data_IF_266808826044
#
_entry.id   IF_266808826044
#
_cell.length_a   1.000
_cell.length_b   1.000
_cell.length_c   1.000
_cell.angle_alpha   90.00
_cell.angle_beta   90.00
_cell.angle_gamma   90.00
#
_symmetry.space_group_name_H-M   'P 1'
#
loop_
_entity.id
_entity.type
_entity.pdbx_description
1 polymer ?
#
# COMPACT_ATOMS: atom_id res chain seq x y z
N UNK A 1 -6.85 34.02 -1.49
CA UNK A 1 -8.30 34.30 -1.98
C UNK A 1 -8.58 33.07 -2.05
N UNK A 2 -9.80 33.04 -0.48
CA UNK A 2 -10.33 31.85 -0.38
C UNK A 2 -12.10 32.43 -0.36
N UNK A 3 -12.34 32.05 -1.21
CA UNK A 3 -13.60 32.43 -1.55
C UNK A 3 -14.79 31.24 -1.51
N UNK A 4 -15.24 31.23 0.02
CA UNK A 4 -16.73 30.28 0.04
C UNK A 4 -17.35 30.19 -0.95
N UNK A 5 -18.13 31.29 -1.50
CA UNK A 5 -19.30 31.56 -2.23
C UNK A 5 -18.57 30.41 -3.50
N UNK A 6 -17.15 30.41 -4.31
CA UNK A 6 -17.04 29.71 -5.18
C UNK A 6 -17.11 28.06 -4.93
N UNK A 7 -16.80 28.06 -3.63
CA UNK A 7 -17.24 25.97 -3.35
C UNK A 7 -18.60 26.00 -3.30
N UNK A 8 -19.19 26.90 -2.41
CA UNK A 8 -20.95 26.63 -2.46
C UNK A 8 -21.49 26.59 -3.96
N UNK A 9 -20.83 27.75 -5.51
CA UNK A 9 -21.80 27.23 -6.49
C UNK A 9 -21.37 25.63 -7.07
N UNK A 10 -20.04 25.48 -7.06
CA UNK A 10 -19.67 23.96 -7.17
C UNK A 10 -20.29 23.01 -6.87
N UNK A 11 -20.48 23.23 -5.49
CA UNK A 11 -22.10 22.20 -4.86
C UNK A 11 -22.87 22.13 -5.16
N UNK A 12 -23.75 23.58 -5.10
CA UNK A 12 -24.90 23.61 -6.34
C UNK A 12 -25.19 23.23 -7.51
N UNK A 13 -23.92 23.55 -8.08
CA UNK A 13 -23.63 22.70 -9.69
C UNK A 13 -23.99 20.81 -9.56
N UNK A 14 -23.17 20.58 -8.49
CA UNK A 14 -23.32 19.30 -8.73
C UNK A 14 -24.51 18.85 -8.15
N UNK A 15 -25.07 19.75 -7.40
CA UNK A 15 -27.03 19.10 -7.28
C UNK A 15 -27.72 18.67 -8.15
N UNK A 16 -27.11 19.62 -9.46
CA UNK A 16 -27.74 19.54 -10.47
C UNK A 16 -27.94 18.47 -11.44
N UNK A 17 -26.59 17.83 -11.10
CA UNK A 17 -25.83 16.14 -11.34
C UNK A 17 -27.16 15.04 -10.73
N UNK A 18 -26.36 14.92 -9.23
CA UNK A 18 -26.65 14.09 -8.18
C UNK A 18 -26.54 14.63 -7.02
N UNK A 19 -27.94 14.34 -5.97
CA UNK A 19 -28.31 15.08 -5.02
C UNK A 19 -27.29 14.75 -3.90
N UNK A 20 -27.42 13.29 -3.85
CA UNK A 20 -26.17 12.69 -2.81
C UNK A 20 -24.71 12.87 -2.95
N UNK A 21 -24.03 12.98 -4.21
CA UNK A 21 -23.18 13.34 -4.65
C UNK A 21 -22.79 15.17 -4.25
N UNK A 22 -23.78 15.63 -4.09
CA UNK A 22 -23.43 17.21 -3.78
C UNK A 22 -23.36 17.42 -2.11
N UNK A 23 -24.36 16.44 -1.56
CA UNK A 23 -24.67 16.45 -0.08
C UNK A 23 -23.51 15.81 0.39
N UNK A 24 -22.76 14.92 -0.02
CA UNK A 24 -21.59 14.50 0.95
C UNK A 24 -20.11 15.40 0.50
N UNK A 25 -20.27 16.02 -0.56
CA UNK A 25 -18.91 17.25 -0.76
C UNK A 25 -19.66 18.36 -0.02
N UNK A 26 -20.97 18.79 0.01
CA UNK A 26 -21.15 20.12 0.75
C UNK A 26 -20.71 19.63 2.84
N UNK A 27 -21.05 18.14 3.08
CA UNK A 27 -20.68 17.80 4.57
C UNK A 27 -19.10 18.38 4.89
N UNK A 28 -19.02 17.68 3.73
CA UNK A 28 -16.92 17.65 3.86
C UNK A 28 -16.23 18.90 4.00
N UNK A 29 -16.99 20.32 3.48
CA UNK A 29 -16.42 21.51 3.17
C UNK A 29 -16.86 22.64 3.91
N UNK A 30 -17.71 21.83 4.96
CA UNK A 30 -18.89 22.65 5.54
C UNK A 30 -19.82 23.45 5.22
N UNK A 31 -20.71 23.57 3.75
CA UNK A 31 -21.09 24.10 2.97
C UNK A 31 -22.67 23.72 3.20
N UNK A 32 -23.34 24.23 2.33
CA UNK A 32 -24.67 24.36 2.17
C UNK A 32 -25.32 23.30 1.53
N UNK A 33 -25.81 22.38 2.18
CA UNK A 33 -26.76 21.04 1.02
C UNK A 33 -27.46 21.81 0.45
N UNK A 34 -26.96 21.51 -1.05
CA UNK A 34 -27.92 22.02 -2.17
C UNK A 34 -29.59 21.55 -2.33
N UNK A 35 -30.25 22.45 -2.22
CA UNK A 35 -31.67 22.14 -2.24
C UNK A 35 -32.42 22.63 -3.88
N UNK A 36 -31.59 21.55 -4.71
CA UNK A 36 -31.45 21.47 -6.47
C UNK A 36 -32.18 20.30 -6.74
N UNK A 37 -33.02 20.58 -8.02
CA UNK A 37 -33.36 19.48 -8.93
C UNK A 37 -32.23 18.55 -9.42
N UNK A 38 -32.48 17.48 -9.13
CA UNK A 38 -31.40 16.35 -9.74
C UNK A 38 -31.84 16.07 -11.00
N UNK A 39 -30.66 15.73 -11.80
CA UNK A 39 -30.99 15.11 -13.44
C UNK A 39 -31.94 13.90 -13.77
N UNK A 40 -32.78 13.51 -14.33
CA UNK A 40 -33.43 12.53 -14.52
C UNK A 40 -32.63 11.42 -15.33
N UNK A 41 -31.67 11.58 -16.02
CA UNK A 41 -31.02 10.64 -16.63
C UNK A 41 -30.36 9.72 -16.01
N UNK A 42 -30.44 8.81 -16.37
CA UNK A 42 -30.52 6.92 -15.40
C UNK A 42 -29.10 6.04 -15.82
N UNK A 43 -28.90 6.23 -17.45
CA UNK A 43 -28.34 5.89 -18.26
C UNK A 43 -26.91 5.63 -17.08
N UNK A 44 -26.47 4.29 -17.15
CA UNK A 44 -24.84 4.05 -16.55
C UNK A 44 -24.22 2.81 -17.60
N UNK A 45 -23.38 3.16 -17.65
CA UNK A 45 -22.23 2.08 -18.47
C UNK A 45 -21.09 1.65 -17.84
N UNK A 46 -21.01 0.49 -17.50
CA UNK A 46 -19.56 -0.71 -16.61
C UNK A 46 -18.71 0.14 -17.37
N UNK A 47 -18.35 0.40 -18.52
CA UNK A 47 -17.23 0.91 -19.20
C UNK A 47 -16.28 2.44 -18.64
N UNK A 48 -16.99 2.84 -17.80
CA UNK A 48 -16.90 4.27 -16.95
C UNK A 48 -16.18 4.31 -15.84
N UNK A 49 -16.63 2.63 -15.58
CA UNK A 49 -16.05 2.40 -14.06
C UNK A 49 -14.53 2.05 -14.00
N UNK A 50 -13.64 2.29 -13.46
CA UNK A 50 -12.31 1.29 -13.32
C UNK A 50 -12.38 0.57 -12.14
N UNK A 51 -13.82 0.34 -11.51
CA UNK A 51 -13.63 -0.92 -11.01
C UNK A 51 -13.38 -2.11 -11.57
N UNK A 52 -13.89 -2.26 -12.80
CA UNK A 52 -14.46 -3.14 -13.49
C UNK A 52 -12.92 -3.65 -14.12
N UNK A 53 -11.65 -2.89 -14.06
CA UNK A 53 -10.76 -3.28 -14.42
C UNK A 53 -9.60 -4.17 -13.83
N UNK A 54 -9.28 -5.17 -15.09
CA UNK A 54 -8.78 -6.30 -15.40
C UNK A 54 -7.25 -6.29 -14.13
N UNK A 55 -7.01 -6.53 -13.15
CA UNK A 55 -5.80 -6.70 -12.81
C UNK A 55 -4.43 -7.62 -12.99
N UNK A 56 -2.75 -7.44 -13.15
CA UNK A 56 -2.22 -8.60 -13.26
C UNK A 56 -1.04 -8.06 -12.35
N UNK A 57 -0.84 -9.35 -11.45
CA UNK A 57 0.63 -8.66 -10.73
C UNK A 57 2.19 -8.53 -11.76
N UNK A 58 1.98 -8.54 -12.95
CA UNK A 58 3.10 -7.99 -13.94
C UNK A 58 3.29 -6.63 -13.67
N UNK A 59 4.86 -6.57 -13.86
CA UNK A 59 5.28 -4.63 -13.20
C UNK A 59 5.56 -4.47 -12.32
N UNK A 60 4.06 -5.19 -11.26
CA UNK A 60 3.99 -4.11 -9.99
C UNK A 60 5.80 -4.36 -9.10
N UNK A 61 5.80 -3.22 -8.54
CA UNK A 61 6.93 -3.12 -7.65
C UNK A 61 6.41 -3.69 -6.22
N UNK A 62 7.20 -4.17 -5.39
CA UNK A 62 7.34 -4.33 -3.91
C UNK A 62 8.84 -4.34 -3.77
N UNK A 63 8.29 -2.71 -2.09
CA UNK A 63 9.42 -2.72 -2.08
C UNK A 63 9.80 -3.87 -0.22
N UNK A 64 10.85 -4.30 -0.34
CA UNK A 64 11.52 -5.34 0.40
C UNK A 64 11.84 -4.67 1.39
N UNK A 65 11.69 -4.47 2.65
CA UNK A 65 12.58 -3.60 4.22
C UNK A 65 13.25 -4.99 4.33
N UNK A 66 14.60 -4.57 4.34
CA UNK A 66 15.39 -5.76 5.08
C UNK A 66 16.35 -5.17 6.32
N UNK A 67 16.84 -5.65 7.40
CA UNK A 67 18.16 -5.39 7.86
C UNK A 67 18.99 -6.21 7.79
N UNK A 68 20.55 -6.09 8.22
CA UNK A 68 21.44 -6.69 8.48
C UNK A 68 21.05 -8.23 9.65
N UNK A 69 21.37 -9.51 8.94
CA UNK A 69 20.67 -10.48 9.73
C UNK A 69 19.51 -10.81 9.72
N UNK A 70 18.96 -10.84 8.39
CA UNK A 70 17.52 -11.12 7.36
C UNK A 70 17.48 -12.77 7.27
N UNK A 71 16.72 -13.25 7.06
CA UNK A 71 16.72 -14.78 7.09
C UNK A 71 16.36 -15.03 5.39
N UNK A 72 18.11 -15.03 4.88
CA UNK A 72 17.78 -14.58 3.50
C UNK A 72 17.56 -16.10 2.69
N UNK A 73 17.45 -17.41 3.00
CA UNK A 73 17.17 -18.42 2.37
C UNK A 73 15.76 -17.98 2.09
N UNK A 74 15.00 -18.12 3.21
CA UNK A 74 13.21 -17.86 3.55
C UNK A 74 12.83 -16.63 2.62
N UNK A 75 13.75 -15.34 2.47
CA UNK A 75 13.26 -14.10 1.56
C UNK A 75 13.44 -14.78 -0.15
N UNK A 76 14.93 -15.18 -0.15
CA UNK A 76 15.05 -15.14 -1.74
C UNK A 76 14.27 -16.57 -2.16
N UNK A 77 13.46 -17.39 -1.44
CA UNK A 77 12.87 -18.48 -1.85
C UNK A 77 11.50 -17.79 -2.62
N UNK A 78 11.23 -16.81 -1.57
CA UNK A 78 9.94 -15.87 -1.67
C UNK A 78 10.01 -14.59 -2.99
N UNK A 79 11.15 -14.18 -3.01
CA UNK A 79 11.76 -13.25 -4.30
C UNK A 79 11.45 -13.91 -5.15
N UNK A 80 12.41 -15.35 -5.67
CA UNK A 80 12.16 -15.96 -6.88
C UNK A 80 10.60 -16.47 -7.09
N UNK A 81 10.13 -16.73 -6.19
CA UNK A 81 8.64 -17.43 -6.84
C UNK A 81 7.83 -15.70 -7.37
N UNK A 82 8.20 -14.90 -6.52
CA UNK A 82 7.73 -13.64 -7.16
C UNK A 82 8.46 -13.24 -8.25
N UNK A 83 9.32 -12.88 -8.62
CA UNK A 83 9.48 -12.62 -9.83
C UNK A 83 9.30 -13.42 -11.42
N UNK A 84 8.94 -14.56 -10.96
CA UNK A 84 7.91 -16.08 -11.78
C UNK A 84 7.02 -15.14 -11.51
N UNK A 85 6.16 -14.92 -10.72
CA UNK A 85 5.02 -14.16 -11.23
C UNK A 85 4.82 -12.98 -11.78
N UNK A 86 6.08 -12.60 -12.19
CA UNK A 86 5.86 -11.26 -12.65
C UNK A 86 5.60 -10.01 -11.97
N UNK A 87 6.02 -9.92 -10.40
CA UNK A 87 6.49 -9.08 -9.91
C UNK A 87 7.84 -8.48 -9.65
N UNK A 88 8.27 -7.48 -9.10
CA UNK A 88 9.44 -6.54 -9.20
C UNK A 88 9.83 -6.29 -7.58
N UNK A 89 10.22 -7.38 -6.93
CA UNK A 89 10.85 -7.06 -5.69
C UNK A 89 11.95 -5.86 -5.60
N UNK A 90 11.76 -5.19 -4.86
CA UNK A 90 13.54 -3.70 -4.90
C UNK A 90 13.63 -3.79 -3.00
N UNK A 91 14.51 -3.97 -3.26
CA UNK A 91 15.70 -4.16 -1.88
C UNK A 91 15.77 -2.67 -1.80
N UNK A 92 15.20 -2.87 -0.01
CA UNK A 92 15.05 -1.61 1.15
C UNK A 92 16.35 -1.51 1.71
N UNK A 93 16.50 -0.90 2.73
CA UNK A 93 17.90 -0.31 4.07
C UNK A 93 17.62 0.53 4.68
N UNK A 94 18.18 0.97 5.50
CA UNK A 94 18.64 1.84 5.97
C UNK A 94 19.33 3.04 5.34
N UNK A 95 20.68 2.55 4.66
CA UNK A 95 21.45 2.91 3.46
C UNK A 95 21.60 2.12 2.80
N UNK A 96 22.46 3.19 1.10
CA UNK A 96 23.04 2.44 0.42
C UNK A 96 24.08 1.09 0.75
N UNK A 97 23.95 0.85 -0.49
CA UNK A 97 25.46 -0.22 -0.05
C UNK A 97 24.94 -2.23 -0.47
N UNK A 98 25.28 -2.49 0.47
CA UNK A 98 25.13 -3.87 1.10
C UNK A 98 24.62 -3.96 2.46
N UNK A 99 23.79 -4.90 2.30
CA UNK A 99 22.89 -5.80 3.82
C UNK A 99 23.09 -6.99 3.62
N UNK A 100 23.69 -7.95 4.69
CA UNK A 100 24.11 -9.31 5.04
C UNK A 100 22.79 -9.67 5.65
N UNK A 101 22.85 -10.74 4.71
CA UNK A 101 21.43 -11.82 5.48
C UNK A 101 22.66 -12.66 6.76
N UNK A 102 21.44 -13.68 7.13
CA UNK A 102 22.05 -14.99 8.19
C UNK A 102 23.33 -15.62 7.91
N UNK A 103 23.45 -15.92 6.88
CA UNK A 103 24.72 -17.01 5.84
C UNK A 103 25.41 -16.00 5.77
N UNK A 104 25.74 -14.88 5.69
CA UNK A 104 26.98 -14.25 5.39
C UNK A 104 26.77 -12.99 3.98
N UNK A 105 26.17 -13.80 3.11
CA UNK A 105 25.51 -13.31 2.15
C UNK A 105 25.62 -11.98 1.64
N UNK A 106 25.77 -11.03 1.20
CA UNK A 106 25.95 -10.00 0.74
C UNK A 106 24.80 -9.40 -0.24
N UNK A 107 23.73 -9.08 -0.19
CA UNK A 107 22.75 -8.13 -0.75
C UNK A 107 22.84 -6.60 -1.72
N UNK A 108 22.58 -6.42 -2.63
CA UNK A 108 22.41 -4.99 -3.12
C UNK A 108 21.11 -4.30 -2.53
N UNK A 109 21.62 -3.42 -1.93
CA UNK A 109 20.53 -2.74 -1.39
C UNK A 109 20.27 -1.33 -2.70
N UNK A 110 19.24 -1.00 -3.19
CA UNK A 110 18.50 -0.51 -4.30
C UNK A 110 18.01 0.51 -3.94
N UNK A 111 17.48 0.50 -2.31
CA UNK A 111 16.87 1.82 -2.09
C UNK A 111 17.16 2.13 -0.75
N UNK A 112 17.15 3.51 0.31
CA UNK A 112 17.16 3.23 0.99
C UNK A 112 16.11 4.24 1.52
N UNK A 113 16.09 4.30 3.17
CA UNK A 113 14.94 4.97 3.94
C UNK A 113 15.30 6.65 3.41
N UNK A 114 16.05 7.46 2.97
CA UNK A 114 16.79 8.22 2.64
C UNK A 114 16.27 8.52 1.06
N UNK A 115 16.74 7.85 0.07
CA UNK A 115 16.26 8.08 -1.16
C UNK A 115 15.35 7.39 -1.84
N UNK A 116 14.62 6.44 -1.09
CA UNK A 116 13.28 6.07 -1.61
C UNK A 116 12.32 6.34 -0.82
N UNK A 117 10.88 5.78 -1.42
CA UNK A 117 9.49 6.26 -0.74
C UNK A 117 9.05 5.22 -1.00
N UNK A 118 7.85 5.01 0.07
CA UNK A 118 6.56 3.67 0.02
C UNK A 118 5.76 4.04 -1.68
N UNK A 119 5.95 5.04 -2.22
CA UNK A 119 5.39 5.57 -3.03
C UNK A 119 5.35 5.02 -4.48
N UNK A 120 6.43 4.71 -4.56
CA UNK A 120 7.30 3.88 -5.63
C UNK A 120 6.65 2.30 -6.18
N UNK A 121 6.22 1.81 -4.87
CA UNK A 121 5.95 0.69 -5.09
C UNK A 121 4.49 0.30 -4.65
N UNK A 122 4.11 -0.64 -5.61
CA UNK A 122 2.78 -1.24 -5.60
C UNK A 122 2.06 -1.79 -4.13
N UNK A 123 3.44 -2.21 -3.45
CA UNK A 123 2.95 -3.02 -1.84
C UNK A 123 4.21 -3.25 -1.04
N UNK A 124 4.27 -3.58 -0.10
CA UNK A 124 5.63 -3.62 0.72
C UNK A 124 5.98 -5.15 1.79
N UNK A 125 6.56 -5.80 1.15
CA UNK A 125 6.93 -7.10 1.85
C UNK A 125 7.90 -6.44 3.40
N UNK A 126 7.97 -6.58 4.44
CA UNK A 126 8.95 -6.25 5.92
C UNK A 126 9.51 -7.62 6.43
N UNK A 127 10.73 -7.72 5.91
CA UNK A 127 11.43 -8.67 6.71
C UNK A 127 12.59 -8.52 8.06
N UNK A 128 12.75 -7.23 7.88
CA UNK A 128 13.32 -7.09 9.46
C UNK A 128 14.66 -8.00 9.26
N UNK A 129 15.12 -7.90 10.31
CA UNK A 129 16.84 -8.41 10.53
C UNK A 129 17.33 -8.65 12.21
N UNK A 130 18.14 -9.20 12.58
CA UNK A 130 18.62 -9.22 13.70
C UNK A 130 19.71 -7.59 14.44
N UNK A 131 20.13 -6.80 13.46
CA UNK A 131 20.68 -5.95 13.59
C UNK A 131 19.73 -4.79 13.25
N UNK A 132 18.62 -4.61 13.94
CA UNK A 132 17.82 -3.48 13.62
C UNK A 132 17.89 -2.41 14.85
N UNK A 133 18.05 -1.12 14.46
CA UNK A 133 17.83 0.21 15.69
C UNK A 133 16.84 0.76 15.49
N UNK A 134 16.78 1.47 16.40
CA UNK A 134 15.28 2.56 16.41
C UNK A 134 15.09 2.93 15.43
N UNK A 135 16.45 3.75 14.79
CA UNK A 135 15.98 4.59 13.73
C UNK A 135 15.51 3.26 12.38
N UNK A 136 15.95 2.69 11.99
CA UNK A 136 15.14 1.25 11.22
C UNK A 136 13.83 1.02 11.48
N UNK A 137 13.14 0.64 12.62
CA UNK A 137 12.25 0.59 12.98
C UNK A 137 10.86 1.46 13.12
N UNK A 138 11.67 3.02 13.34
CA UNK A 138 10.60 3.87 13.15
C UNK A 138 10.52 4.57 11.44
N UNK A 139 11.86 4.34 10.91
CA UNK A 139 11.42 4.41 9.52
C UNK A 139 10.57 3.48 8.62
N UNK A 140 10.75 1.82 9.24
CA UNK A 140 10.03 1.07 8.48
C UNK A 140 8.66 1.26 8.94
N UNK A 141 8.05 1.88 10.35
CA UNK A 141 7.07 2.11 10.72
C UNK A 141 6.17 3.12 10.10
N UNK A 142 6.96 4.06 9.42
CA UNK A 142 6.19 5.13 8.60
C UNK A 142 6.04 5.01 6.87
N UNK A 143 6.67 4.12 6.65
CA UNK A 143 6.73 3.07 5.11
C UNK A 143 5.77 2.06 5.76
N UNK A 144 5.36 1.67 6.54
CA UNK A 144 4.50 0.86 6.53
C UNK A 144 2.99 1.40 7.02
N UNK A 145 2.92 2.66 7.54
CA UNK A 145 1.79 3.71 7.64
C UNK A 145 1.47 4.06 6.76
N UNK A 146 2.11 4.78 5.61
CA UNK A 146 2.21 5.39 4.75
C UNK A 146 1.51 4.62 3.43
N UNK A 147 2.30 3.03 3.55
CA UNK A 147 1.46 2.25 2.52
C UNK A 147 0.25 1.86 2.89
N UNK A 148 -0.13 1.90 4.35
CA UNK A 148 -1.52 1.36 4.27
C UNK A 148 -2.59 2.42 4.56
N UNK A 149 -2.37 3.90 4.60
CA UNK A 149 -3.04 4.82 3.93
C UNK A 149 -3.48 4.70 2.53
N UNK A 150 -2.70 4.56 1.61
CA UNK A 150 -3.18 4.41 0.38
C UNK A 150 -3.62 3.07 0.22
N UNK A 151 -3.73 2.21 1.01
CA UNK A 151 -4.53 1.13 1.15
C UNK A 151 -4.13 -0.27 0.43
N UNK A 152 -2.44 0.14 -0.08
CA UNK A 152 -1.26 -1.10 -0.37
C UNK A 152 -1.21 -2.35 0.03
N UNK A 153 -1.29 -3.68 -0.19
CA UNK A 153 -0.91 -4.75 0.19
C UNK A 153 0.58 -4.56 0.99
N UNK A 154 0.18 -5.40 2.35
CA UNK A 154 1.33 -5.46 3.12
C UNK A 154 1.84 -6.69 3.55
N UNK A 155 2.99 -7.41 2.87
CA UNK A 155 3.40 -8.28 3.49
C UNK A 155 4.62 -8.44 4.77
N UNK A 156 4.20 -9.43 5.48
CA UNK A 156 5.15 -9.73 6.71
C UNK A 156 6.20 -10.57 7.58
N UNK A 157 6.90 -11.23 7.37
CA UNK A 157 7.98 -11.67 8.09
C UNK A 157 7.24 -11.54 9.78
N UNK A 158 7.43 -12.50 10.38
CA UNK A 158 7.16 -12.97 11.99
C UNK A 158 8.00 -11.63 12.61
N UNK A 159 9.68 -11.93 12.05
CA UNK A 159 10.38 -10.14 12.55
C UNK A 159 9.82 -8.86 12.32
N UNK A 160 9.67 -9.28 11.03
CA UNK A 160 8.48 -7.77 10.67
C UNK A 160 7.43 -7.27 11.31
N UNK A 161 6.71 -8.12 11.68
CA UNK A 161 5.48 -8.45 11.84
C UNK A 161 5.69 -7.74 13.63
N UNK A 162 6.70 -8.10 14.22
CA UNK A 162 7.19 -7.72 15.54
C UNK A 162 7.87 -5.71 15.77
N UNK A 163 8.37 -5.71 14.37
CA UNK A 163 8.24 -3.95 14.22
C UNK A 163 6.61 -3.53 14.11
N UNK A 164 6.02 -3.77 13.29
CA UNK A 164 4.76 -2.86 13.30
C UNK A 164 4.07 -3.34 14.13
N UNK A 165 3.75 -4.18 15.06
CA UNK A 165 2.76 -4.22 16.19
C UNK A 165 2.21 -3.39 16.91
N UNK A 166 3.05 -2.42 17.41
CA UNK A 166 2.60 -0.76 17.91
C UNK A 166 1.39 -0.90 16.67
N UNK A 167 1.62 -0.70 15.83
CA UNK A 167 0.50 0.14 14.99
C UNK A 167 -0.50 -0.18 14.53
N UNK A 168 -1.04 -1.51 15.22
CA UNK A 168 -2.25 -2.03 15.30
C UNK A 168 -2.98 -2.76 14.16
N UNK A 169 -2.11 -3.00 12.93
CA UNK A 169 -2.88 -3.77 11.77
C UNK A 169 -2.56 -4.91 11.36
N UNK A 170 -1.71 -5.82 12.11
CA UNK A 170 -1.63 -7.11 12.29
C UNK A 170 -3.26 -7.47 11.97
N UNK A 171 -3.42 -8.60 10.75
CA UNK A 171 -5.30 -8.66 10.52
C UNK A 171 -5.95 -8.36 9.65
N UNK A 172 -5.22 -7.08 9.28
CA UNK A 172 -6.37 -5.97 8.16
C UNK A 172 -6.34 -6.97 7.16
N UNK A 173 -7.36 -6.29 6.56
CA UNK A 173 -7.67 -6.94 4.86
C UNK A 173 -6.29 -6.24 4.18
N UNK A 174 -5.64 -7.45 4.10
CA UNK A 174 -4.08 -7.08 2.39
C UNK A 174 -3.13 -7.23 3.62
N UNK A 175 -3.25 -7.28 5.03
CA UNK A 175 -1.46 -6.77 5.70
C UNK A 175 -1.80 -8.37 6.20
N UNK A 176 -0.94 -9.31 5.27
CA UNK A 176 -0.69 -10.69 5.54
C UNK A 176 0.84 -10.91 6.25
N UNK A 177 0.72 -12.03 7.18
CA UNK A 177 2.05 -12.29 8.10
C UNK A 177 2.23 -13.59 7.06
N UNK A 178 3.53 -14.06 7.45
CA UNK A 178 4.19 -15.24 6.58
C UNK A 178 3.99 -16.46 7.42
N UNK A 179 3.64 -17.42 7.26
CA UNK A 179 3.28 -18.72 8.22
C UNK A 179 3.80 -19.88 7.50
N UNK A 180 4.51 -20.75 8.06
CA UNK A 180 5.46 -21.97 7.10
C UNK A 180 4.43 -22.72 6.89
N UNK A 181 2.99 -22.90 7.08
CA UNK A 181 1.86 -23.53 6.56
C UNK A 181 1.43 -23.12 5.53
N UNK A 182 1.76 -21.86 4.97
CA UNK A 182 0.72 -21.22 4.24
C UNK A 182 1.29 -20.84 2.83
N UNK A 183 1.53 -20.93 1.52
CA UNK A 183 1.71 -20.78 0.29
C UNK A 183 1.72 -19.64 -0.04
N UNK A 184 2.43 -18.58 1.21
CA UNK A 184 2.50 -17.09 1.55
C UNK A 184 2.96 -16.09 0.06
N UNK A 185 4.07 -16.72 -0.69
CA UNK A 185 4.36 -15.99 -2.10
C UNK A 185 3.06 -16.04 -2.96
N UNK A 186 2.14 -17.25 -3.13
CA UNK A 186 1.05 -17.28 -3.92
C UNK A 186 -0.09 -16.56 -2.93
N UNK A 187 -0.53 -16.06 -1.92
CA UNK A 187 -1.34 -15.91 -1.22
C UNK A 187 -0.95 -14.00 -1.35
N UNK A 188 0.27 -13.71 -1.41
CA UNK A 188 0.93 -12.65 -1.55
C UNK A 188 0.38 -12.15 -2.66
N UNK A 189 0.31 -12.70 -3.78
CA UNK A 189 0.44 -12.30 -5.53
C UNK A 189 -1.00 -11.82 -5.16
N UNK A 190 -1.99 -12.73 -4.81
CA UNK A 190 -3.54 -12.76 -5.01
C UNK A 190 -3.91 -10.81 -3.97
N UNK A 191 -2.93 -10.93 -3.03
CA UNK A 191 -3.50 -9.66 -2.35
C UNK A 191 -2.29 -8.31 -3.24
N UNK A 192 -1.33 -8.66 -3.82
CA UNK A 192 -0.63 -7.49 -4.88
C UNK A 192 -1.60 -7.31 -6.24
N UNK A 193 -2.07 -8.27 -6.45
CA UNK A 193 -3.33 -8.13 -7.73
C UNK A 193 -4.44 -7.40 -7.72
N UNK A 194 -4.86 -7.56 -6.17
CA UNK A 194 -5.47 -6.43 -5.89
C UNK A 194 -5.82 -4.95 -6.05
N UNK A 195 -4.59 -4.70 -5.60
CA UNK A 195 -3.52 -3.64 -5.61
C UNK A 195 -4.35 -2.62 -4.61
N UNK A 196 -5.22 -2.45 -4.28
CA UNK A 196 -5.94 -1.69 -3.02
C UNK A 196 -7.52 -2.10 -2.34
N UNK A 197 -6.87 -2.36 -1.19
CA UNK A 197 -7.75 -2.71 0.06
C UNK A 197 -8.99 -1.51 0.49
N UNK A 198 -9.38 -0.88 -0.62
CA UNK A 198 -10.68 0.09 -0.49
C UNK A 198 -11.42 -0.53 0.87
N UNK A 199 -11.69 -1.49 1.36
CA UNK A 199 -12.33 -1.72 2.42
C UNK A 199 -11.91 -1.45 3.83
N UNK A 200 -10.78 -0.61 3.73
CA UNK A 200 -10.11 0.07 4.89
C UNK A 200 -10.13 1.24 5.15
N UNK A 201 -11.06 2.14 4.04
CA UNK A 201 -11.48 3.84 3.91
C UNK A 201 -12.57 3.42 4.23
#
# INVERSE_FOLDING_TARGET
>A
MNRISVRQQVVNMLGNISSSLAASVATNLGLEIPQVKESFITKKSPAVSMANTTFSPNTLRIGVIIAHGFDEQKTNQILDQWKRMGLQPVIISEKLGKVRGANSTEWRVEGSFLTGSPLLYDGLYVVGGDAEGTTFNWKTKSYVVETYNHYKPIGLTHKGATIIQPLGIIGQPGVLVEEESTPFANDFTKVMTKQRFWVRG
#
